data_IF_383448090020
#
_entry.id   IF_383448090020
#
_cell.length_a   1.000
_cell.length_b   1.000
_cell.length_c   1.000
_cell.angle_alpha   90.00
_cell.angle_beta   90.00
_cell.angle_gamma   90.00
#
_symmetry.space_group_name_H-M   'P 1'
#
loop_
_entity.id
_entity.type
_entity.pdbx_description
1 polymer ?
#
# COMPACT_ATOMS: atom_id res chain seq x y z
N UNK A 1 -64.82 35.10 38.35
CA UNK A 1 -65.67 34.44 39.40
C UNK A 1 -64.94 32.96 39.06
N UNK A 2 -63.73 32.52 40.83
CA UNK A 2 -64.20 30.91 40.80
C UNK A 2 -63.24 30.20 40.27
N UNK A 3 -62.28 29.22 41.11
CA UNK A 3 -62.14 29.22 42.47
C UNK A 3 -60.80 28.33 42.85
N UNK A 4 -59.93 28.76 43.76
CA UNK A 4 -59.13 28.27 44.29
C UNK A 4 -59.28 26.85 45.27
N UNK A 5 -58.74 25.53 45.09
CA UNK A 5 -58.71 24.87 46.24
C UNK A 5 -57.46 23.59 45.91
N UNK A 6 -56.40 23.49 46.61
CA UNK A 6 -56.18 22.83 48.02
C UNK A 6 -56.05 21.50 47.58
N UNK A 7 -54.95 21.16 47.92
CA UNK A 7 -54.09 20.04 48.12
C UNK A 7 -54.53 19.19 49.32
N UNK A 8 -54.51 18.09 49.31
CA UNK A 8 -54.12 17.13 50.51
C UNK A 8 -53.42 16.22 50.29
N UNK A 9 -52.24 15.93 51.05
CA UNK A 9 -50.79 14.77 51.08
C UNK A 9 -51.67 14.20 51.99
N UNK A 10 -51.61 12.61 51.99
CA UNK A 10 -51.76 11.80 53.15
C UNK A 10 -50.79 10.51 52.52
N UNK A 11 -49.96 10.27 53.93
CA UNK A 11 -48.29 9.27 53.89
C UNK A 11 -49.00 8.52 54.97
N UNK A 12 -48.93 7.17 54.15
CA UNK A 12 -47.73 6.07 55.50
C UNK A 12 -48.05 4.99 55.34
N UNK A 13 -47.03 3.91 54.96
CA UNK A 13 -46.98 2.63 55.88
C UNK A 13 -47.99 0.95 55.45
N UNK A 14 -47.58 0.53 55.43
CA UNK A 14 -46.40 -0.29 55.40
C UNK A 14 -46.42 -1.84 54.82
N UNK A 15 -45.15 -2.19 54.07
CA UNK A 15 -44.12 -3.46 54.47
C UNK A 15 -44.69 -5.03 54.90
N UNK A 16 -44.93 -5.87 53.41
CA UNK A 16 -44.11 -7.29 54.06
C UNK A 16 -44.27 -8.69 52.73
N UNK A 17 -43.53 -8.96 52.34
CA UNK A 17 -43.50 -10.08 51.48
C UNK A 17 -42.74 -10.65 50.32
N UNK A 18 -41.76 -11.78 50.58
CA UNK A 18 -41.11 -11.94 49.92
C UNK A 18 -40.69 -12.59 48.98
N UNK A 19 -40.07 -13.04 48.14
CA UNK A 19 -39.47 -14.56 46.87
C UNK A 19 -40.12 -14.34 45.71
N UNK A 20 -40.11 -14.32 44.32
CA UNK A 20 -38.92 -15.02 43.20
C UNK A 20 -38.73 -14.48 42.24
N UNK A 21 -37.74 -15.00 41.64
CA UNK A 21 -37.49 -14.65 40.30
C UNK A 21 -37.79 -14.85 39.47
N UNK A 22 -38.32 -14.50 38.40
CA UNK A 22 -38.20 -14.47 36.84
C UNK A 22 -37.59 -13.71 35.90
N UNK A 23 -36.75 -13.89 35.47
CA UNK A 23 -36.06 -13.91 34.09
C UNK A 23 -36.50 -13.07 33.21
N UNK A 24 -35.88 -12.09 32.84
CA UNK A 24 -36.21 -11.51 31.54
C UNK A 24 -36.37 -12.50 30.19
N UNK A 25 -37.32 -11.54 29.80
CA UNK A 25 -37.78 -11.62 27.93
C UNK A 25 -37.68 -10.33 27.42
N UNK A 26 -35.97 -10.19 27.25
CA UNK A 26 -36.11 -9.21 26.22
C UNK A 26 -36.49 -10.20 25.25
N UNK A 27 -37.87 -9.53 23.98
CA UNK A 27 -38.57 -9.82 22.74
C UNK A 27 -37.43 -9.38 21.68
N UNK A 28 -36.15 -10.47 22.15
CA UNK A 28 -35.38 -9.96 20.24
C UNK A 28 -35.47 -11.34 19.97
N UNK A 29 -35.99 -12.54 18.59
CA UNK A 29 -35.20 -11.58 17.58
C UNK A 29 -36.13 -12.09 16.38
N UNK A 30 -36.52 -10.44 15.17
CA UNK A 30 -37.75 -10.77 14.43
C UNK A 30 -36.90 -10.09 13.04
N UNK A 31 -35.61 -10.41 12.62
CA UNK A 31 -35.36 -10.28 11.20
C UNK A 31 -34.01 -10.90 11.10
N UNK A 32 -35.05 -11.58 10.25
CA UNK A 32 -34.22 -12.25 8.88
C UNK A 32 -32.91 -12.88 9.29
N UNK A 33 -32.82 -14.34 9.26
CA UNK A 33 -32.28 -15.06 9.22
C UNK A 33 -31.35 -15.18 7.73
N UNK A 34 -31.50 -14.60 6.65
CA UNK A 34 -31.11 -14.43 5.56
C UNK A 34 -30.19 -13.08 5.34
N UNK A 35 -29.77 -12.37 6.06
CA UNK A 35 -28.80 -11.02 5.74
C UNK A 35 -27.91 -11.44 4.80
N UNK A 36 -27.69 -11.27 3.21
CA UNK A 36 -26.12 -11.57 2.79
C UNK A 36 -25.52 -9.92 2.88
N UNK A 37 -24.45 -10.29 3.71
CA UNK A 37 -24.16 -8.80 3.42
C UNK A 37 -23.73 -8.29 1.88
N UNK A 38 -23.85 -6.79 1.58
CA UNK A 38 -24.07 -6.27 0.38
C UNK A 38 -23.15 -6.33 -0.08
N UNK A 39 -22.85 -7.10 -1.79
CA UNK A 39 -21.43 -7.00 -2.22
C UNK A 39 -21.30 -5.60 -2.99
N UNK A 40 -20.29 -5.00 -2.87
CA UNK A 40 -19.93 -3.86 -2.96
C UNK A 40 -19.32 -4.21 -4.54
N UNK A 41 -19.49 -3.97 -5.41
CA UNK A 41 -19.68 -3.67 -6.77
C UNK A 41 -18.57 -2.11 -7.00
N UNK A 42 -17.28 -2.30 -7.18
CA UNK A 42 -16.48 -1.13 -7.86
C UNK A 42 -16.63 -0.97 -9.53
N UNK A 43 -16.78 0.57 -9.54
CA UNK A 43 -17.02 0.43 -10.95
C UNK A 43 -15.55 0.16 -11.62
N UNK A 44 -15.51 -0.10 -13.03
CA UNK A 44 -14.22 -0.38 -13.53
C UNK A 44 -13.25 0.56 -13.79
N UNK A 45 -12.03 0.60 -13.27
CA UNK A 45 -11.28 1.76 -13.34
C UNK A 45 -10.14 1.99 -14.45
N UNK A 46 -9.83 2.96 -15.16
CA UNK A 46 -9.18 2.50 -16.52
C UNK A 46 -7.84 1.65 -16.08
N UNK A 47 -7.10 1.06 -16.67
CA UNK A 47 -5.63 0.53 -16.92
C UNK A 47 -4.88 1.53 -16.25
N UNK A 48 -4.01 1.34 -14.86
CA UNK A 48 -2.61 2.68 -14.82
C UNK A 48 -1.29 2.29 -16.20
N UNK A 49 -1.34 3.59 -16.08
CA UNK A 49 -0.58 4.21 -16.85
C UNK A 49 1.05 4.67 -16.65
N UNK A 50 1.92 4.40 -17.17
CA UNK A 50 3.38 5.21 -16.61
C UNK A 50 3.31 5.91 -16.87
N UNK A 51 3.94 6.74 -15.67
CA UNK A 51 3.82 8.50 -16.51
C UNK A 51 4.90 9.47 -16.27
N UNK A 52 5.88 8.60 -15.43
CA UNK A 52 7.38 8.81 -15.03
C UNK A 52 8.29 7.87 -14.78
N UNK A 53 9.67 7.98 -15.50
CA UNK A 53 10.65 7.00 -14.92
C UNK A 53 11.61 7.41 -14.09
N UNK A 54 12.81 6.86 -13.58
CA UNK A 54 14.04 7.05 -13.65
C UNK A 54 14.73 5.57 -13.65
N UNK A 55 15.47 5.58 -15.05
CA UNK A 55 16.20 6.83 -15.82
C UNK A 55 14.64 7.02 -16.73
N UNK A 56 15.08 8.10 -17.31
CA UNK A 56 14.08 8.35 -18.22
C UNK A 56 14.51 7.80 -19.66
N UNK A 57 13.46 7.67 -20.90
CA UNK A 57 13.61 7.39 -22.03
C UNK A 57 14.92 7.95 -22.37
N UNK A 58 15.88 7.25 -23.19
CA UNK A 58 16.84 7.58 -23.68
C UNK A 58 17.82 8.84 -22.45
N UNK A 59 17.79 8.56 -21.82
CA UNK A 59 18.77 9.18 -20.49
C UNK A 59 20.06 8.35 -20.45
N UNK A 60 20.84 9.07 -20.55
CA UNK A 60 22.52 8.69 -20.41
C UNK A 60 22.46 9.01 -18.87
N UNK A 61 22.92 7.88 -17.92
CA UNK A 61 23.33 7.87 -16.38
C UNK A 61 24.59 7.49 -16.37
N UNK A 62 25.50 7.67 -15.16
CA UNK A 62 26.69 6.97 -14.94
C UNK A 62 26.24 5.56 -13.93
N UNK A 63 27.59 4.78 -14.47
CA UNK A 63 27.68 2.96 -13.79
C UNK A 63 27.22 3.01 -12.83
N UNK A 64 27.25 1.74 -11.97
CA UNK A 64 26.64 1.12 -10.59
C UNK A 64 25.66 1.17 -9.74
N UNK A 65 25.25 1.38 -8.57
CA UNK A 65 23.81 1.50 -8.28
C UNK A 65 22.80 2.53 -9.05
N UNK A 66 21.98 1.76 -9.35
CA UNK A 66 21.05 2.45 -10.06
C UNK A 66 19.81 2.06 -9.31
N UNK A 67 19.32 3.55 -9.06
CA UNK A 67 17.21 3.36 -8.63
C UNK A 67 16.57 3.48 -9.72
N UNK A 68 15.50 2.23 -9.96
CA UNK A 68 14.79 2.41 -11.13
C UNK A 68 13.66 2.56 -10.30
N UNK A 69 12.95 3.75 -10.83
CA UNK A 69 11.90 4.36 -10.06
C UNK A 69 10.46 4.46 -11.59
N UNK A 70 9.29 4.07 -11.28
CA UNK A 70 7.94 4.45 -12.20
C UNK A 70 7.15 4.56 -11.48
N UNK A 71 6.59 5.65 -12.17
CA UNK A 71 5.39 5.99 -11.29
C UNK A 71 4.32 6.01 -12.24
N UNK A 72 2.91 5.42 -11.36
CA UNK A 72 1.67 5.45 -12.62
C UNK A 72 1.16 6.75 -11.84
N UNK A 73 -0.25 6.49 -13.18
CA UNK A 73 -1.19 8.06 -12.65
C UNK A 73 -2.50 7.65 -11.47
N UNK A 74 -2.07 6.06 -11.05
CA UNK A 74 -3.14 5.76 -9.89
C UNK A 74 -2.54 4.91 -8.54
N UNK A 75 -3.45 4.88 -8.23
CA UNK A 75 -3.12 4.27 -6.71
C UNK A 75 -2.84 2.70 -7.00
N UNK A 76 -1.75 2.17 -6.87
CA UNK A 76 -1.22 1.31 -7.44
C UNK A 76 -1.57 -0.26 -5.92
N UNK A 77 -1.32 -1.50 -6.18
CA UNK A 77 -1.26 -2.60 -5.64
C UNK A 77 -0.28 -2.90 -5.07
N UNK A 78 0.22 -3.57 -3.79
CA UNK A 78 1.75 -3.54 -3.51
C UNK A 78 2.00 -5.61 -4.05
N UNK A 79 0.64 -6.17 -3.96
CA UNK A 79 0.47 -6.92 -4.33
C UNK A 79 1.00 -7.84 -5.52
N UNK A 80 1.23 -7.42 -6.31
CA UNK A 80 1.70 -8.13 -7.84
C UNK A 80 2.70 -6.59 -8.69
N UNK A 81 3.70 -7.64 -9.58
CA UNK A 81 4.93 -6.54 -9.96
C UNK A 81 5.05 -7.87 -11.44
N UNK A 82 5.41 -7.32 -12.26
CA UNK A 82 6.48 -8.02 -13.24
C UNK A 82 7.32 -6.82 -13.87
N UNK A 83 8.26 -7.23 -14.55
CA UNK A 83 9.01 -6.55 -15.52
C UNK A 83 9.79 -7.42 -15.70
N UNK A 84 10.47 -6.93 -17.31
CA UNK A 84 11.77 -8.04 -17.73
C UNK A 84 12.07 -6.97 -18.60
N UNK A 85 13.61 -7.66 -19.19
CA UNK A 85 14.33 -6.86 -20.16
C UNK A 85 13.69 -6.42 -21.19
N UNK A 86 13.98 -5.20 -22.03
CA UNK A 86 13.23 -4.65 -22.77
C UNK A 86 14.07 -5.64 -24.10
N UNK A 87 13.32 -5.47 -25.07
CA UNK A 87 13.75 -6.24 -26.62
C UNK A 87 14.68 -5.46 -26.77
N UNK A 88 16.24 -6.51 -26.91
CA UNK A 88 17.68 -5.79 -27.93
C UNK A 88 17.68 -4.99 -26.56
N UNK A 89 17.51 -4.82 -25.63
CA UNK A 89 18.44 -4.26 -24.41
C UNK A 89 19.08 -5.14 -23.31
N UNK A 90 20.35 -4.63 -22.37
CA UNK A 90 20.95 -5.68 -21.64
C UNK A 90 19.67 -5.69 -20.43
N UNK A 91 19.92 -6.87 -19.82
CA UNK A 91 19.28 -6.83 -18.41
C UNK A 91 19.74 -6.47 -16.89
N UNK A 92 19.00 -5.43 -16.56
CA UNK A 92 19.53 -4.91 -14.75
C UNK A 92 19.65 -5.60 -13.93
N UNK A 93 20.84 -6.01 -12.89
CA UNK A 93 20.86 -6.67 -11.98
C UNK A 93 20.25 -6.20 -11.02
N UNK A 94 19.07 -6.27 -10.95
CA UNK A 94 17.99 -5.58 -9.82
C UNK A 94 17.95 -6.53 -8.13
N UNK A 95 17.77 -6.11 -7.10
CA UNK A 95 16.49 -6.68 -6.12
C UNK A 95 15.31 -7.61 -6.81
N UNK A 96 14.67 -8.24 -5.90
CA UNK A 96 13.45 -9.42 -6.94
C UNK A 96 12.21 -8.24 -6.42
N UNK A 97 12.13 -8.27 -4.99
CA UNK A 97 11.21 -6.93 -5.12
C UNK A 97 10.73 -5.65 -4.98
N UNK A 98 10.18 -4.75 -5.87
CA UNK A 98 9.77 -3.27 -5.93
C UNK A 98 9.52 -3.17 -4.53
N UNK A 99 9.68 -2.05 -4.15
CA UNK A 99 9.00 -0.81 -2.57
C UNK A 99 7.72 0.24 -3.52
N UNK A 100 6.83 -0.43 -2.89
CA UNK A 100 5.84 0.60 -3.33
C UNK A 100 6.07 2.02 -2.31
N UNK A 101 6.09 2.77 -2.71
CA UNK A 101 6.17 4.52 -2.17
C UNK A 101 4.93 4.65 -1.61
N UNK A 102 5.40 6.04 -0.38
CA UNK A 102 3.96 6.27 0.79
C UNK A 102 3.09 6.62 -0.16
N UNK A 103 3.12 7.32 -1.29
CA UNK A 103 2.26 8.22 -2.58
C UNK A 103 1.56 7.10 -2.93
N UNK A 104 1.37 5.77 -2.81
CA UNK A 104 0.76 4.56 -3.34
C UNK A 104 0.61 4.40 -5.33
N UNK A 105 1.42 5.00 -5.13
CA UNK A 105 1.90 4.82 -6.82
C UNK A 105 3.01 4.60 -7.47
N UNK A 106 3.75 5.18 -7.25
CA UNK A 106 5.42 5.01 -7.11
C UNK A 106 5.97 3.66 -6.59
N UNK A 107 6.53 2.90 -7.77
CA UNK A 107 7.48 1.90 -7.47
C UNK A 107 9.11 2.11 -7.45
N UNK A 108 9.77 1.86 -6.48
CA UNK A 108 11.12 1.75 -6.55
C UNK A 108 11.89 0.46 -6.60
N UNK A 109 13.06 0.33 -7.54
CA UNK A 109 14.01 -1.04 -7.40
C UNK A 109 15.49 -0.63 -7.23
N UNK A 110 15.94 -1.30 -6.49
CA UNK A 110 17.51 -1.02 -6.14
C UNK A 110 18.03 -2.10 -7.35
N UNK A 111 18.78 -1.60 -8.56
CA UNK A 111 19.42 -2.20 -9.31
C UNK A 111 21.18 -2.12 -9.43
N UNK A 112 21.77 -2.70 -10.77
CA UNK A 112 23.26 -2.45 -10.90
C UNK A 112 23.31 -2.38 -12.37
N UNK A 113 24.28 -1.28 -12.58
CA UNK A 113 24.50 -1.11 -14.25
C UNK A 113 25.75 -1.22 -14.67
N UNK A 114 26.37 -1.69 -15.68
CA UNK A 114 27.69 -1.57 -16.06
C UNK A 114 28.13 0.06 -17.07
N UNK A 115 29.15 0.08 -16.88
CA UNK A 115 29.57 1.38 -18.29
C UNK A 115 29.41 0.83 -20.14
N UNK A 116 29.34 1.58 -20.52
CA UNK A 116 29.15 1.44 -21.93
C UNK A 116 27.88 0.67 -22.32
N UNK A 117 26.74 0.32 -22.07
CA UNK A 117 25.67 -0.66 -22.50
C UNK A 117 24.70 0.59 -22.52
N UNK A 118 23.51 -0.49 -23.04
CA UNK A 118 22.22 0.04 -23.13
C UNK A 118 21.55 -1.03 -22.35
N UNK A 119 20.75 -0.15 -21.55
CA UNK A 119 19.55 -1.05 -20.61
C UNK A 119 18.34 -0.36 -20.97
N UNK A 120 17.60 -1.63 -20.36
CA UNK A 120 15.50 -1.32 -20.92
C UNK A 120 14.93 -2.25 -19.89
N UNK A 121 13.98 -1.87 -19.95
CA UNK A 121 12.85 -2.78 -18.68
C UNK A 121 11.48 -2.49 -20.14
N UNK A 122 10.85 -3.46 -19.60
CA UNK A 122 9.28 -3.33 -20.07
C UNK A 122 8.86 -3.71 -18.97
N UNK A 123 8.10 -3.18 -18.17
CA UNK A 123 6.81 -3.43 -17.65
C UNK A 123 5.34 -3.81 -17.93
N UNK A 124 4.92 -4.82 -17.35
CA UNK A 124 3.95 -5.40 -17.61
C UNK A 124 3.90 -6.25 -19.15
N UNK A 125 5.56 -6.81 -19.46
CA UNK A 125 5.60 -7.78 -20.55
C UNK A 125 4.42 -9.31 -20.68
N UNK A 126 4.16 -9.35 -19.54
CA UNK A 126 3.08 -10.46 -19.24
C UNK A 126 1.94 -9.53 -18.41
N UNK A 127 0.77 -9.67 -18.89
CA UNK A 127 -0.10 -8.95 -18.09
C UNK A 127 -0.75 -9.81 -16.85
N UNK A 128 -0.19 -11.26 -16.63
CA UNK A 128 -1.24 -11.79 -15.76
C UNK A 128 -0.07 -11.24 -14.77
N UNK A 129 -0.45 -10.92 -13.33
CA UNK A 129 0.51 -11.07 -12.08
C UNK A 129 1.45 -9.57 -11.92
N UNK A 130 1.15 -8.92 -13.05
CA UNK A 130 2.11 -7.48 -13.83
C UNK A 130 1.51 -6.75 -12.59
N UNK A 131 2.11 -5.61 -12.55
CA UNK A 131 1.38 -4.42 -11.68
C UNK A 131 -0.02 -4.01 -12.32
N UNK A 132 -0.45 -3.79 -11.30
CA UNK A 132 -2.28 -3.61 -11.07
C UNK A 132 -2.40 -2.38 -10.12
N UNK A 133 -3.65 -1.37 -10.64
CA UNK A 133 -4.25 -0.57 -8.99
C UNK A 133 -4.94 -1.70 -8.21
N UNK A 134 -5.67 -1.04 -7.16
CA UNK A 134 -6.52 -1.41 -6.31
C UNK A 134 -7.12 -2.31 -6.57
N UNK A 135 -8.04 -2.07 -8.13
CA UNK A 135 -8.72 -3.18 -8.23
C UNK A 135 -8.47 -4.07 -9.29
N UNK A 136 -7.58 -4.55 -9.05
CA UNK A 136 -7.03 -5.61 -9.84
C UNK A 136 -6.88 -5.50 -11.53
N UNK A 137 -6.83 -4.07 -11.65
CA UNK A 137 -6.99 -3.83 -13.18
C UNK A 137 -4.97 -3.45 -13.69
N UNK A 138 -4.39 -4.77 -14.63
CA UNK A 138 -3.28 -4.44 -15.07
C UNK A 138 -3.19 -3.71 -16.06
N UNK A 139 -1.52 -2.45 -15.11
CA UNK A 139 -1.11 -1.36 -15.95
C UNK A 139 -1.43 -1.64 -17.46
N UNK A 140 -1.22 -0.92 -18.60
CA UNK A 140 -0.80 -0.94 -19.74
C UNK A 140 0.66 -1.22 -19.54
N UNK A 141 0.97 -2.01 -20.92
CA UNK A 141 2.76 -2.48 -21.20
C UNK A 141 3.17 -1.34 -21.90
N UNK A 142 4.39 -0.72 -21.02
CA UNK A 142 5.39 0.31 -20.51
C UNK A 142 6.77 0.04 -20.83
N UNK A 143 7.78 0.37 -22.32
CA UNK A 143 9.24 -0.06 -22.05
C UNK A 143 9.76 1.63 -21.83
N UNK A 144 10.80 0.84 -21.31
CA UNK A 144 12.27 2.34 -22.02
C UNK A 144 13.76 1.32 -22.28
N UNK A 145 14.13 2.38 -22.71
CA UNK A 145 15.44 2.07 -22.81
C UNK A 145 16.53 3.51 -22.17
N UNK A 146 17.86 3.27 -21.66
CA UNK A 146 18.48 4.54 -21.42
C UNK A 146 20.23 3.94 -21.31
N UNK A 147 20.58 4.70 -21.81
CA UNK A 147 22.45 4.02 -21.72
C UNK A 147 22.83 4.87 -20.47
N UNK A 148 24.19 3.35 -20.40
CA UNK A 148 24.90 4.13 -19.37
C UNK A 148 26.13 4.30 -19.81
N UNK A 149 27.22 5.84 -18.97
CA UNK A 149 27.94 6.02 -20.08
C UNK A 149 29.59 5.44 -18.91
N UNK A 150 30.75 5.92 -19.49
CA UNK A 150 31.92 6.02 -19.09
C UNK A 150 32.43 5.95 -18.16
N UNK A 151 31.42 7.14 -17.17
CA UNK A 151 32.12 8.22 -15.89
C UNK A 151 31.88 7.23 -14.84
N UNK A 152 32.18 8.38 -14.07
CA UNK A 152 32.45 7.44 -12.86
C UNK A 152 31.52 6.32 -11.75
N UNK A 153 31.57 5.58 -11.20
CA UNK A 153 30.28 4.76 -10.64
C UNK A 153 29.83 5.12 -9.73
N UNK A 154 28.74 5.46 -9.27
CA UNK A 154 27.77 5.48 -8.14
C UNK A 154 27.90 4.15 -7.50
N UNK A 155 28.18 4.68 -6.12
CA UNK A 155 28.64 3.24 -5.50
C UNK A 155 28.04 3.41 -4.33
N UNK A 156 26.96 4.26 -4.19
CA UNK A 156 26.71 4.58 -2.61
C UNK A 156 25.05 4.89 -2.51
N UNK A 157 23.90 3.70 -2.04
CA UNK A 157 22.75 3.84 -2.18
C UNK A 157 22.32 5.73 -2.02
N UNK A 158 23.13 5.82 -1.17
CA UNK A 158 22.41 7.80 -1.03
C UNK A 158 22.55 8.25 -1.98
N UNK A 159 23.70 8.14 -3.16
CA UNK A 159 23.68 9.13 -4.28
C UNK A 159 22.90 8.42 -5.80
N UNK A 160 22.70 6.92 -5.15
CA UNK A 160 21.54 6.80 -6.21
C UNK A 160 20.09 6.86 -6.11
N UNK A 161 19.97 7.60 -4.62
CA UNK A 161 18.36 7.80 -4.21
C UNK A 161 18.69 9.68 -4.53
N UNK A 162 19.07 10.34 -4.50
CA UNK A 162 19.24 11.78 -5.13
C UNK A 162 19.34 11.60 -6.61
N UNK A 163 19.87 10.91 -7.26
CA UNK A 163 19.83 11.13 -8.30
C UNK A 163 18.39 10.72 -9.08
N UNK A 164 17.60 9.38 -8.64
CA UNK A 164 16.55 9.20 -8.98
C UNK A 164 15.80 10.42 -7.85
N UNK A 165 15.51 11.14 -7.57
CA UNK A 165 15.12 12.45 -6.33
C UNK A 165 14.09 11.87 -5.76
N UNK A 166 14.78 10.73 -5.08
CA UNK A 166 14.15 10.24 -3.63
C UNK A 166 14.79 11.12 -2.55
N UNK A 167 13.69 11.31 -1.48
CA UNK A 167 13.81 11.71 -0.01
C UNK A 167 14.14 10.26 0.51
N UNK A 168 14.86 11.12 1.78
CA UNK A 168 15.50 9.25 3.15
C UNK A 168 14.43 8.61 3.38
N UNK A 169 13.03 8.95 3.13
CA UNK A 169 12.04 7.69 3.79
C UNK A 169 11.56 7.33 2.86
N UNK A 170 12.22 7.25 1.53
CA UNK A 170 11.76 6.76 0.00
C UNK A 170 12.86 5.40 -0.42
N UNK A 171 13.66 4.76 0.67
CA UNK A 171 14.58 3.84 0.53
C UNK A 171 13.83 2.73 -0.22
N UNK A 172 14.98 1.68 -1.43
CA UNK A 172 13.89 1.23 -2.25
C UNK A 172 14.07 0.38 -1.74
N UNK A 173 14.52 -0.16 -0.83
CA UNK A 173 14.56 -1.77 0.42
C UNK A 173 14.00 -1.08 1.75
N UNK A 174 12.88 -2.01 1.88
CA UNK A 174 12.11 -2.51 3.32
C UNK A 174 12.99 -2.68 4.61
N UNK A 175 13.27 -1.72 5.39
CA UNK A 175 14.09 -2.64 6.40
C UNK A 175 12.68 -3.44 7.12
N UNK A 176 12.87 -4.44 7.83
CA UNK A 176 11.99 -5.21 8.63
C UNK A 176 11.94 -4.22 9.80
N UNK A 177 10.17 -3.96 10.38
CA UNK A 177 10.28 -3.55 11.80
C UNK A 177 11.17 -4.54 12.57
N UNK A 178 12.32 -3.66 13.36
CA UNK A 178 12.60 -3.96 14.24
C UNK A 178 11.87 -4.84 15.60
N UNK A 179 12.35 -5.81 14.98
CA UNK A 179 11.71 -6.52 16.68
C UNK A 179 11.78 -5.94 18.11
N UNK A 180 10.61 -5.34 18.77
CA UNK A 180 11.05 -4.90 19.78
C UNK A 180 11.62 -5.92 20.92
N UNK A 181 12.51 -5.15 21.37
CA UNK A 181 13.82 -6.59 22.42
C UNK A 181 12.54 -6.44 23.68
N UNK A 182 11.95 -7.49 23.46
CA UNK A 182 10.93 -7.48 25.00
C UNK A 182 11.87 -7.73 26.41
N UNK A 183 11.29 -7.05 26.90
CA UNK A 183 11.95 -7.53 28.50
C UNK A 183 12.37 -8.79 28.44
N UNK A 184 13.72 -8.85 28.59
CA UNK A 184 14.53 -9.78 29.42
C UNK A 184 15.44 -9.06 30.57
N UNK A 185 14.42 -9.03 31.39
CA UNK A 185 14.73 -8.36 32.68
C UNK A 185 13.25 -9.31 33.40
N UNK A 186 13.40 -10.24 33.96
CA UNK A 186 12.22 -10.68 34.92
C UNK A 186 12.53 -12.57 34.83
N UNK A 187 13.24 -13.04 35.42
CA UNK A 187 13.48 -14.51 36.09
C UNK A 187 14.59 -14.48 37.17
N UNK A 188 14.39 -14.97 38.03
CA UNK A 188 14.83 -14.90 39.39
C UNK A 188 15.52 -16.19 39.86
#
# INVERSE_FOLDING_TARGET
MSRRRLVPVLVLCAVLGGTAARAQVQTAPGEAANAVSPVLILPPTPPPRLVSTYPAQDQSVTPGVLILKAAFDQQMSPAAWNYAPAPGAEPMDCVKTPRLLSDQKTFVLLCRVLAGRTYGVTFNAERVGGFANLGENPAETASLTFKVDGGAPVTTLRRAMELAGLQGDQTPVQEAPRASAGNAAGGR
#
